data_IF_133176253553
#
_entry.id   IF_133176253553
#
_cell.length_a   1.000
_cell.length_b   1.000
_cell.length_c   1.000
_cell.angle_alpha   90.00
_cell.angle_beta   90.00
_cell.angle_gamma   90.00
#
_symmetry.space_group_name_H-M   'P 1'
#
loop_
_entity.id
_entity.type
_entity.pdbx_description
1 polymer ?
#
# COMPACT_ATOMS: atom_id res chain seq x y z
N UNK A 1 -35.39 0.59 3.40
CA UNK A 1 -34.44 1.66 3.91
C UNK A 1 -33.15 1.13 4.20
N UNK A 2 -33.13 -0.04 5.62
CA UNK A 2 -32.18 -0.77 6.16
C UNK A 2 -31.66 -1.87 5.17
N UNK A 3 -32.76 -2.83 4.49
CA UNK A 3 -32.27 -3.85 3.59
C UNK A 3 -31.10 -3.30 2.84
N UNK A 4 -31.30 -2.05 1.69
CA UNK A 4 -30.54 -1.80 0.33
C UNK A 4 -29.60 -0.97 1.50
N UNK A 5 -29.06 -0.52 2.62
CA UNK A 5 -28.13 -0.62 2.84
C UNK A 5 -27.14 -1.18 3.36
N UNK A 6 -27.91 -1.87 3.87
CA UNK A 6 -26.60 -3.57 4.44
C UNK A 6 -26.24 -4.70 3.26
N UNK A 7 -27.11 -4.63 2.10
CA UNK A 7 -26.30 -4.77 0.78
C UNK A 7 -25.69 -4.49 0.11
N UNK A 8 -25.51 -2.89 0.26
CA UNK A 8 -24.61 -1.68 -0.52
C UNK A 8 -23.53 -2.37 0.21
N UNK A 9 -23.53 -2.21 1.44
CA UNK A 9 -22.11 -2.06 2.33
C UNK A 9 -21.47 -3.23 2.28
N UNK A 10 -22.37 -4.89 2.13
CA UNK A 10 -21.47 -5.89 2.07
C UNK A 10 -21.19 -6.02 0.82
N UNK A 11 -21.89 -5.54 -0.31
CA UNK A 11 -21.02 -5.54 -1.92
C UNK A 11 -19.33 -4.78 -1.72
N UNK A 12 -19.47 -3.28 -1.12
CA UNK A 12 -18.79 -2.66 -1.39
C UNK A 12 -17.77 -3.53 -0.32
N UNK A 13 -17.80 -3.55 0.95
CA UNK A 13 -16.97 -4.13 2.09
C UNK A 13 -16.60 -5.54 1.58
N UNK A 14 -16.93 -6.48 0.31
CA UNK A 14 -16.96 -7.68 -0.49
C UNK A 14 -15.92 -7.34 -1.60
N UNK A 15 -16.21 -6.46 -1.85
CA UNK A 15 -15.14 -5.72 -3.47
C UNK A 15 -13.66 -5.78 -2.63
N UNK A 16 -12.67 -5.92 -3.82
CA UNK A 16 -11.47 -6.24 -3.29
C UNK A 16 -11.08 -4.39 -3.08
N UNK A 17 -11.89 -3.42 -3.77
CA UNK A 17 -11.75 -2.18 -3.82
C UNK A 17 -12.13 -1.85 -2.17
N UNK A 18 -13.45 -1.86 -1.66
CA UNK A 18 -13.58 -1.77 -0.38
C UNK A 18 -12.21 -2.43 0.72
N UNK A 19 -12.01 -3.22 0.94
CA UNK A 19 -11.03 -3.70 1.25
C UNK A 19 -9.52 -3.06 1.08
N UNK A 20 -9.06 -2.73 0.00
CA UNK A 20 -7.88 -1.97 -0.26
C UNK A 20 -8.23 -0.58 0.45
N UNK A 21 -9.29 0.10 0.06
CA UNK A 21 -9.35 1.97 0.84
C UNK A 21 -9.26 1.54 2.24
N UNK A 22 -9.99 0.07 3.15
CA UNK A 22 -10.02 0.11 4.42
C UNK A 22 -8.41 -0.02 4.48
N UNK A 23 -7.60 -1.16 4.02
CA UNK A 23 -6.25 -1.31 4.03
C UNK A 23 -5.48 -0.07 4.11
N UNK A 24 -5.67 0.84 2.96
CA UNK A 24 -4.75 2.06 2.83
C UNK A 24 -4.72 3.04 3.86
N UNK A 25 -6.46 3.58 4.17
CA UNK A 25 -6.52 4.39 5.48
C UNK A 25 -6.29 3.83 6.91
N UNK A 26 -6.18 2.87 6.80
CA UNK A 26 -5.50 1.78 8.42
C UNK A 26 -4.16 2.25 7.93
N UNK A 27 -3.15 1.54 7.11
CA UNK A 27 -1.89 1.79 6.77
C UNK A 27 -1.17 3.21 6.81
N UNK A 28 -1.71 3.72 6.52
CA UNK A 28 -1.37 5.46 6.71
C UNK A 28 -1.97 5.78 7.78
N UNK A 29 -2.80 5.81 8.32
CA UNK A 29 -2.68 6.10 10.12
C UNK A 29 -1.93 5.58 10.89
N UNK A 30 -1.73 4.10 10.93
CA UNK A 30 -0.34 3.80 11.89
C UNK A 30 0.57 3.93 11.11
N UNK A 31 1.21 4.49 9.95
CA UNK A 31 2.51 4.62 9.09
C UNK A 31 2.97 6.14 10.36
N UNK A 32 1.72 7.16 9.66
CA UNK A 32 2.01 8.40 10.58
C UNK A 32 2.12 8.53 12.17
N UNK A 33 1.46 7.37 12.76
CA UNK A 33 1.85 7.37 14.44
C UNK A 33 2.96 6.95 14.86
N UNK A 34 3.34 6.04 14.05
CA UNK A 34 4.31 4.99 14.16
C UNK A 34 6.07 5.76 14.17
N UNK A 35 5.59 6.47 12.99
CA UNK A 35 6.66 7.47 12.52
C UNK A 35 6.84 8.33 13.52
N UNK A 36 6.02 9.17 13.33
CA UNK A 36 5.91 10.60 14.32
C UNK A 36 6.36 10.31 15.65
N UNK A 37 5.85 8.86 16.36
CA UNK A 37 6.51 8.20 17.79
C UNK A 37 7.73 7.62 17.98
N UNK A 38 8.36 7.11 16.70
CA UNK A 38 9.55 7.27 16.74
C UNK A 38 10.78 7.94 16.59
N UNK A 39 10.23 8.87 15.59
CA UNK A 39 10.95 9.63 15.58
C UNK A 39 11.51 11.33 15.92
N UNK A 40 9.94 11.73 16.17
CA UNK A 40 9.64 12.85 17.04
C UNK A 40 8.88 13.86 15.77
N UNK A 41 8.99 13.54 14.52
CA UNK A 41 8.81 14.19 13.56
C UNK A 41 7.64 14.53 13.20
N UNK A 42 7.18 15.44 12.80
CA UNK A 42 5.69 16.10 12.65
C UNK A 42 5.28 15.47 11.73
N UNK A 43 3.56 15.09 12.08
CA UNK A 43 2.49 14.48 11.07
C UNK A 43 2.99 14.32 9.32
N UNK A 44 2.87 15.84 9.17
CA UNK A 44 3.33 15.83 7.82
C UNK A 44 4.67 15.42 6.94
N UNK A 45 5.95 15.46 8.13
CA UNK A 45 6.86 14.69 7.23
C UNK A 45 6.36 13.25 7.25
N UNK A 46 6.02 12.27 8.67
CA UNK A 46 5.29 11.02 8.77
C UNK A 46 4.45 10.47 7.44
N UNK A 47 3.38 11.38 7.20
CA UNK A 47 2.81 11.32 6.10
C UNK A 47 3.41 11.06 4.71
N UNK A 48 4.59 12.17 4.50
CA UNK A 48 5.10 12.47 3.29
C UNK A 48 6.16 10.98 3.31
N UNK A 49 6.40 10.28 4.27
CA UNK A 49 7.44 9.51 5.01
C UNK A 49 6.63 7.62 3.77
N UNK A 50 5.34 8.06 4.70
CA UNK A 50 4.71 6.69 4.84
C UNK A 50 4.12 6.61 3.19
N UNK A 51 4.13 7.32 2.27
CA UNK A 51 3.81 7.41 0.60
C UNK A 51 5.13 7.51 0.03
N UNK A 52 6.56 7.73 0.13
CA UNK A 52 7.19 7.96 0.00
C UNK A 52 8.26 6.35 -0.57
N UNK A 53 8.08 6.05 0.89
CA UNK A 53 8.97 4.87 1.32
C UNK A 53 8.15 3.73 0.20
N UNK A 54 7.32 3.24 0.33
CA UNK A 54 7.08 1.90 -0.31
C UNK A 54 6.76 2.59 -2.18
N UNK A 55 6.61 3.82 -2.80
CA UNK A 55 7.29 3.79 -4.12
C UNK A 55 8.47 3.66 -3.91
N UNK A 56 9.83 4.58 -3.49
CA UNK A 56 10.75 4.03 -3.69
C UNK A 56 11.29 2.83 -3.90
N UNK A 57 10.32 2.08 -2.57
CA UNK A 57 10.45 0.27 -2.66
C UNK A 57 10.51 -0.33 -3.79
N UNK A 58 9.42 -0.13 -4.26
CA UNK A 58 8.59 -0.34 -5.23
C UNK A 58 9.36 0.03 -6.61
N UNK A 59 9.99 0.81 -6.91
CA UNK A 59 10.78 1.03 -7.68
C UNK A 59 12.24 0.81 -7.65
N UNK A 60 12.62 0.44 -6.54
CA UNK A 60 14.22 -0.61 -6.24
C UNK A 60 13.41 -2.24 -6.85
N UNK A 61 12.55 -2.57 -6.49
CA UNK A 61 11.80 -4.23 -7.04
C UNK A 61 11.81 -3.98 -7.98
N UNK A 62 11.21 -2.92 -8.68
CA UNK A 62 11.37 -3.22 -10.40
C UNK A 62 12.76 -3.03 -11.08
N UNK A 63 13.38 -2.46 -10.23
CA UNK A 63 14.87 -2.68 -11.10
C UNK A 63 15.33 -3.92 -10.87
N UNK A 64 15.42 -4.60 -9.58
CA UNK A 64 16.10 -5.92 -9.43
C UNK A 64 15.62 -6.40 -9.80
N UNK A 65 14.41 -6.64 -9.93
CA UNK A 65 13.10 -8.04 -10.33
C UNK A 65 13.72 -7.63 -12.49
N UNK A 66 13.73 -6.35 -13.36
CA UNK A 66 14.59 -6.46 -14.60
C UNK A 66 15.83 -6.98 -14.31
N UNK A 67 16.38 -6.56 -14.07
CA UNK A 67 17.92 -6.69 -13.68
C UNK A 67 18.07 -8.82 -13.55
N UNK A 68 17.48 -8.93 -12.82
CA UNK A 68 17.19 -10.40 -12.25
C UNK A 68 16.95 -10.84 -13.48
N UNK A 69 15.53 -10.80 -14.01
CA UNK A 69 14.71 -11.07 -15.02
C UNK A 69 15.47 -11.20 -16.58
N UNK A 70 16.39 -10.34 -16.57
CA UNK A 70 17.19 -10.06 -18.02
C UNK A 70 18.28 -10.79 -17.83
N UNK A 71 18.83 -11.28 -16.61
CA UNK A 71 19.89 -12.97 -16.58
C UNK A 71 19.26 -14.31 -16.56
N UNK A 72 18.45 -14.11 -16.36
CA UNK A 72 16.77 -15.07 -16.44
C UNK A 72 16.46 -15.54 -17.99
N UNK A 73 16.56 -14.60 -18.80
CA UNK A 73 17.37 -15.25 -20.10
C UNK A 73 17.64 -16.54 -20.17
N UNK A 74 17.75 -17.64 -19.86
CA UNK A 74 17.53 -19.25 -20.23
C UNK A 74 17.43 -19.65 -21.30
N UNK A 75 17.82 -19.38 -22.57
CA UNK A 75 18.13 -20.47 -23.41
C UNK A 75 16.80 -20.79 -23.32
N UNK A 76 15.43 -20.44 -23.99
CA UNK A 76 14.30 -21.85 -24.12
C UNK A 76 15.41 -22.46 -25.38
N UNK A 77 15.90 -23.37 -25.36
CA UNK A 77 15.99 -24.48 -25.86
C UNK A 77 14.43 -25.12 -26.66
#
# INVERSE_FOLDING_TARGET
>A
MTELKKEIFNVIAGTSLGRALVYTCGHVIIAMTVVSVLTGASLFEAGLVAMVEPTINGFWYYILDKMWTKNFKSKSV
#
